data_IF_047026493699
#
_entry.id   IF_047026493699
#
_cell.length_a   1.000
_cell.length_b   1.000
_cell.length_c   1.000
_cell.angle_alpha   90.00
_cell.angle_beta   90.00
_cell.angle_gamma   90.00
#
_symmetry.space_group_name_H-M   'P 1'
#
loop_
_entity.id
_entity.type
_entity.pdbx_description
1 polymer ?
#
# COMPACT_ATOMS: atom_id res chain seq x y z
N UNK A 1 8.54 12.56 -4.46
CA UNK A 1 8.15 12.46 -2.84
C UNK A 1 8.57 11.50 -2.45
N UNK A 2 9.06 12.04 -1.05
CA UNK A 2 10.05 11.14 -0.73
C UNK A 2 8.93 10.23 0.36
N UNK A 3 9.05 9.39 0.93
CA UNK A 3 8.15 8.46 1.61
C UNK A 3 7.95 9.12 3.24
N UNK A 4 9.06 9.48 3.46
CA UNK A 4 8.46 10.03 5.35
C UNK A 4 8.12 11.27 4.57
N UNK A 5 7.92 12.10 3.53
CA UNK A 5 6.46 12.93 3.62
C UNK A 5 5.42 12.58 3.31
N UNK A 6 5.02 11.66 2.62
CA UNK A 6 3.59 10.56 2.73
C UNK A 6 3.25 10.24 4.16
N UNK A 7 4.28 9.66 4.54
CA UNK A 7 4.16 8.98 6.20
C UNK A 7 3.43 10.14 6.67
N UNK A 8 4.31 11.47 6.67
CA UNK A 8 3.56 12.62 7.56
C UNK A 8 2.47 13.17 7.06
N UNK A 9 1.96 13.33 6.00
CA UNK A 9 0.45 13.28 5.48
C UNK A 9 -0.25 12.68 5.81
N UNK A 10 -0.17 11.40 5.89
CA UNK A 10 -0.68 10.40 6.69
C UNK A 10 -1.20 10.59 8.04
N UNK A 11 -0.17 11.09 8.49
CA UNK A 11 0.25 11.22 10.25
C UNK A 11 -1.22 12.12 10.51
N UNK A 12 -0.89 13.49 9.84
CA UNK A 12 -1.29 14.64 9.81
C UNK A 12 -3.69 14.58 9.08
N UNK A 13 -3.60 13.22 8.80
CA UNK A 13 -5.11 13.15 8.33
C UNK A 13 -5.20 14.00 6.95
N UNK A 14 -3.92 14.43 6.08
CA UNK A 14 -4.18 14.57 4.75
C UNK A 14 -3.82 13.71 3.66
N UNK A 15 -3.58 12.90 4.24
CA UNK A 15 -3.94 12.05 3.04
C UNK A 15 -4.15 10.71 3.39
N UNK A 16 -5.11 9.17 2.77
CA UNK A 16 -5.68 8.71 3.43
C UNK A 16 -4.84 7.11 2.78
N UNK A 17 -4.71 6.25 3.59
CA UNK A 17 -3.84 4.70 3.37
C UNK A 17 -4.09 4.74 1.82
N UNK A 18 -4.85 4.88 0.89
CA UNK A 18 -5.24 4.68 -0.09
C UNK A 18 -4.40 5.44 -1.06
N UNK A 19 -4.77 7.13 -0.58
CA UNK A 19 -3.33 7.71 -1.25
C UNK A 19 -1.97 7.34 -1.05
N UNK A 20 -1.93 6.91 0.35
CA UNK A 20 -0.68 6.49 0.58
C UNK A 20 0.32 5.58 -0.49
N UNK A 21 -0.65 4.52 -0.84
CA UNK A 21 -0.06 3.43 -1.53
C UNK A 21 -0.05 3.81 -2.98
N UNK A 22 -0.87 4.71 -3.53
CA UNK A 22 -0.97 4.85 -4.86
C UNK A 22 0.17 6.08 -5.01
N UNK A 23 0.52 6.70 -4.70
CA UNK A 23 1.42 7.72 -4.40
C UNK A 23 2.79 7.54 -3.96
N UNK A 24 2.77 6.41 -3.45
CA UNK A 24 4.31 5.86 -3.23
C UNK A 24 4.66 4.35 -3.87
N UNK A 25 5.52 4.88 -5.02
CA UNK A 25 6.12 4.07 -6.27
C UNK A 25 6.48 2.90 -5.93
N UNK A 26 7.27 2.30 -4.88
CA UNK A 26 7.53 0.84 -4.73
C UNK A 26 6.06 0.06 -4.22
N UNK A 27 5.00 0.94 -3.76
CA UNK A 27 3.63 -0.07 -3.31
C UNK A 27 2.31 0.16 -4.48
N UNK A 28 2.48 0.81 -5.50
CA UNK A 28 1.61 1.28 -6.64
C UNK A 28 1.45 0.27 -7.38
N UNK A 29 2.13 -0.45 -7.84
CA UNK A 29 2.21 -1.44 -9.21
C UNK A 29 1.52 -2.45 -8.43
N UNK A 30 2.98 -3.03 -7.18
CA UNK A 30 2.42 -4.72 -6.82
C UNK A 30 0.47 -4.34 -5.53
N UNK A 31 0.34 -3.01 -5.51
CA UNK A 31 -1.61 -2.66 -5.21
C UNK A 31 -2.26 -2.93 -6.59
N UNK A 32 -1.66 -2.46 -7.26
CA UNK A 32 -2.55 -2.75 -8.48
C UNK A 32 -2.66 -4.24 -8.58
N UNK A 33 -1.41 -4.95 -9.07
CA UNK A 33 -1.93 -6.25 -9.16
C UNK A 33 -2.59 -7.08 -8.55
N UNK A 34 -2.14 -6.64 -6.71
CA UNK A 34 -3.46 -7.10 -5.97
C UNK A 34 -4.51 -6.83 -6.07
N UNK A 35 -5.03 -5.58 -6.31
CA UNK A 35 -6.57 -5.50 -6.75
C UNK A 35 -6.83 -6.11 -8.04
N UNK A 36 -6.06 -6.65 -9.01
CA UNK A 36 -6.60 -7.17 -10.00
C UNK A 36 -6.96 -8.53 -9.72
N UNK A 37 -5.63 -8.90 -9.34
CA UNK A 37 -6.29 -10.83 -8.67
C UNK A 37 -6.86 -11.09 -7.75
N UNK A 38 -7.35 -9.84 -7.13
CA UNK A 38 -8.89 -9.86 -6.34
C UNK A 38 -10.10 -9.40 -6.64
N UNK A 39 -9.92 -9.04 -7.79
CA UNK A 39 -10.94 -8.60 -8.66
C UNK A 39 -11.62 -7.69 -8.18
N UNK A 40 -10.86 -6.51 -7.80
CA UNK A 40 -11.41 -5.58 -7.04
C UNK A 40 -11.04 -4.12 -7.69
N UNK A 41 -12.34 -3.77 -8.06
CA UNK A 41 -12.69 -2.48 -9.52
C UNK A 41 -12.56 -1.29 -8.91
N UNK A 42 -13.04 -1.14 -7.80
CA UNK A 42 -13.08 0.19 -6.74
C UNK A 42 -12.00 -0.10 -5.09
N UNK A 43 -10.98 -0.22 -5.51
CA UNK A 43 -10.26 -0.01 -4.39
C UNK A 43 -10.33 1.11 -3.18
N UNK A 44 -10.35 0.61 -1.83
CA UNK A 44 -10.63 1.46 -0.88
C UNK A 44 -9.42 1.77 0.04
N UNK A 45 -9.58 2.30 1.17
CA UNK A 45 -8.20 2.26 1.85
C UNK A 45 -8.58 0.81 2.64
N UNK A 46 -9.48 0.92 3.01
CA UNK A 46 -9.39 -0.81 3.64
C UNK A 46 -8.71 -2.03 2.70
N UNK A 47 -8.70 -1.80 1.48
CA UNK A 47 -7.94 -2.75 0.91
C UNK A 47 -6.59 -2.65 1.01
N UNK A 48 -6.11 -1.13 0.63
CA UNK A 48 -4.82 -0.66 0.73
C UNK A 48 -4.69 -1.05 2.57
N UNK A 49 -4.75 -0.90 2.92
CA UNK A 49 -4.17 -1.81 4.64
C UNK A 49 -4.41 -3.08 4.84
N UNK A 50 -5.18 -3.33 3.89
CA UNK A 50 -5.06 -5.24 4.29
C UNK A 50 -4.09 -5.20 3.00
N UNK A 51 -3.83 -5.28 1.98
CA UNK A 51 -2.35 -5.33 0.93
C UNK A 51 -1.26 -4.91 1.60
N UNK A 52 -1.17 -3.97 2.58
CA UNK A 52 0.01 -3.44 3.47
C UNK A 52 0.36 -4.72 4.24
N UNK A 53 -0.71 -5.16 4.96
CA UNK A 53 -0.24 -6.30 5.98
C UNK A 53 0.55 -7.80 5.29
N UNK A 54 -0.71 -8.19 4.34
CA UNK A 54 -0.19 -9.23 3.01
C UNK A 54 0.86 -8.80 2.79
N UNK A 55 1.80 -7.55 2.17
CA UNK A 55 2.96 -7.40 1.45
C UNK A 55 4.20 -7.33 2.42
N UNK A 56 3.60 -6.56 4.04
CA UNK A 56 5.09 -7.11 4.96
C UNK A 56 5.35 -8.56 4.81
N UNK A 57 4.15 -9.57 5.03
CA UNK A 57 4.16 -10.90 5.97
C UNK A 57 4.80 -11.58 4.93
N UNK A 58 4.94 -10.72 3.40
CA UNK A 58 5.59 -12.08 2.18
C UNK A 58 6.83 -11.39 2.18
N UNK A 59 7.77 -9.54 2.40
CA UNK A 59 8.81 -9.57 2.41
C UNK A 59 9.27 -9.88 3.79
N UNK A 60 8.49 -10.31 4.80
CA UNK A 60 9.47 -10.99 5.67
C UNK A 60 9.77 -12.50 5.31
N UNK A 61 9.00 -13.31 5.02
CA UNK A 61 8.88 -14.66 4.25
C UNK A 61 10.40 -14.74 3.15
N UNK A 62 10.28 -13.87 2.57
CA UNK A 62 11.22 -13.99 1.01
C UNK A 62 12.60 -13.44 1.70
N UNK A 63 12.78 -12.34 3.06
CA UNK A 63 13.84 -12.81 3.60
C UNK A 63 14.46 -13.88 4.22
N UNK A 64 13.45 -14.89 4.31
CA UNK A 64 14.36 -15.96 5.46
C UNK A 64 14.72 -17.32 4.80
N UNK A 65 15.73 -17.47 5.04
CA UNK A 65 16.45 -18.26 4.11
C UNK A 65 15.92 -19.95 3.79
#
# INVERSE_FOLDING_TARGET
MEEMELIHKVENGELDMLGYVMLNPELKEPFSDYARGNGITCPTAADAVRFLKEYEERLYQELLP
#
